data_IF_561185430350
#
_entry.id   IF_561185430350
#
_cell.length_a   1.000
_cell.length_b   1.000
_cell.length_c   1.000
_cell.angle_alpha   90.00
_cell.angle_beta   90.00
_cell.angle_gamma   90.00
#
_symmetry.space_group_name_H-M   'P 1'
#
loop_
_entity.id
_entity.type
_entity.pdbx_description
1 polymer ?
#
# COMPACT_ATOMS: atom_id res chain seq x y z
N UNK A 1 50.14 -21.04 -39.24
CA UNK A 1 49.50 -20.49 -37.99
C UNK A 1 49.51 -19.24 -37.91
N UNK A 2 48.58 -18.38 -38.28
CA UNK A 2 47.90 -17.20 -38.19
C UNK A 2 47.29 -16.92 -36.65
N UNK A 3 47.35 -16.20 -36.03
CA UNK A 3 47.05 -15.51 -34.60
C UNK A 3 46.19 -14.72 -34.99
N UNK A 4 45.01 -14.44 -34.81
CA UNK A 4 44.19 -13.68 -34.95
C UNK A 4 43.97 -12.72 -33.66
N UNK A 5 44.29 -11.83 -33.93
CA UNK A 5 44.91 -10.36 -33.13
C UNK A 5 43.45 -10.24 -32.63
N UNK A 6 42.94 -10.89 -31.26
CA UNK A 6 41.66 -9.90 -30.70
C UNK A 6 41.50 -8.74 -30.50
N UNK A 7 41.86 -7.31 -30.75
CA UNK A 7 41.07 -6.42 -30.28
C UNK A 7 40.17 -6.26 -29.28
N UNK A 8 40.24 -6.24 -28.00
CA UNK A 8 39.33 -5.41 -26.49
C UNK A 8 39.33 -4.22 -27.21
N UNK A 9 38.25 -4.17 -27.48
CA UNK A 9 37.59 -2.40 -27.59
C UNK A 9 37.19 -2.47 -26.06
N UNK A 10 37.89 -1.14 -25.74
CA UNK A 10 37.93 -0.51 -24.58
C UNK A 10 36.39 0.22 -24.68
N UNK A 11 35.52 0.55 -23.78
CA UNK A 11 34.20 0.64 -24.01
C UNK A 11 33.88 2.55 -23.82
N UNK A 12 33.92 3.23 -24.67
CA UNK A 12 33.92 4.42 -24.42
C UNK A 12 32.60 4.97 -24.03
N UNK A 13 32.35 5.38 -23.12
CA UNK A 13 31.58 6.17 -21.96
C UNK A 13 30.39 5.07 -21.30
N UNK A 14 30.21 5.48 -19.80
CA UNK A 14 29.96 4.51 -18.77
C UNK A 14 28.30 5.07 -19.22
N UNK A 15 27.88 5.87 -19.89
CA UNK A 15 26.52 6.43 -20.86
C UNK A 15 25.87 5.06 -22.07
N UNK A 16 26.34 4.80 -22.52
CA UNK A 16 26.59 3.69 -23.46
C UNK A 16 26.73 2.18 -22.66
N UNK A 17 26.97 1.93 -21.87
CA UNK A 17 26.89 0.42 -20.81
C UNK A 17 25.58 0.68 -20.32
N UNK A 18 25.21 2.05 -19.34
CA UNK A 18 23.88 2.13 -18.83
C UNK A 18 22.86 1.88 -19.91
N UNK A 19 22.94 2.88 -20.85
CA UNK A 19 21.86 2.04 -21.66
C UNK A 19 21.64 0.90 -22.00
N UNK A 20 22.82 0.36 -22.64
CA UNK A 20 22.65 -1.56 -23.09
C UNK A 20 22.04 -1.87 -22.23
N UNK A 21 22.63 -2.12 -20.76
CA UNK A 21 22.11 -2.76 -19.65
C UNK A 21 20.38 -2.39 -19.50
N UNK A 22 20.04 -1.06 -19.60
CA UNK A 22 18.49 -0.96 -19.77
C UNK A 22 17.90 -1.98 -20.50
N UNK A 23 18.29 -1.91 -21.60
CA UNK A 23 17.77 -2.13 -22.69
C UNK A 23 17.84 -4.04 -22.51
N UNK A 24 18.83 -4.71 -21.93
CA UNK A 24 18.69 -5.70 -22.59
C UNK A 24 17.73 -6.52 -20.72
N UNK A 25 17.70 -5.70 -19.95
CA UNK A 25 17.11 -5.80 -18.62
C UNK A 25 15.31 -5.69 -18.69
N UNK A 26 14.87 -4.38 -19.92
CA UNK A 26 13.70 -4.28 -20.55
C UNK A 26 13.09 -5.32 -21.20
N UNK A 27 14.21 -6.16 -21.90
CA UNK A 27 13.52 -7.25 -22.86
C UNK A 27 13.24 -8.23 -21.77
N UNK A 28 13.98 -8.54 -21.20
CA UNK A 28 14.01 -10.04 -20.08
C UNK A 28 12.67 -9.54 -19.28
N UNK A 29 12.42 -8.52 -18.62
CA UNK A 29 11.25 -8.13 -18.03
C UNK A 29 9.93 -7.86 -19.24
N UNK A 30 9.94 -8.13 -20.38
CA UNK A 30 8.61 -8.04 -20.98
C UNK A 30 8.96 -9.57 -21.80
N UNK A 31 10.07 -10.39 -21.23
CA UNK A 31 9.87 -11.82 -21.77
C UNK A 31 8.63 -12.45 -21.07
N UNK A 32 8.53 -13.75 -22.19
CA UNK A 32 6.63 -14.02 -21.73
C UNK A 32 7.02 -15.45 -20.62
N UNK A 33 8.70 -15.98 -20.41
CA UNK A 33 8.84 -16.35 -19.26
C UNK A 33 8.71 -15.80 -17.85
N UNK A 34 8.91 -14.09 -17.91
CA UNK A 34 9.03 -13.32 -16.40
C UNK A 34 7.99 -13.67 -15.68
N UNK A 35 7.86 -13.61 -14.65
CA UNK A 35 6.90 -14.24 -13.84
C UNK A 35 5.84 -12.32 -13.64
N UNK A 36 4.63 -12.41 -14.34
CA UNK A 36 3.80 -11.10 -13.98
C UNK A 36 3.78 -10.74 -12.85
N UNK A 37 4.07 -11.20 -11.58
CA UNK A 37 4.30 -10.78 -9.98
C UNK A 37 5.28 -9.70 -10.49
N UNK A 38 5.99 -9.42 -10.71
CA UNK A 38 7.47 -8.63 -10.27
C UNK A 38 7.40 -7.49 -12.00
N UNK A 39 6.79 -7.37 -12.75
CA UNK A 39 6.25 -6.23 -13.94
C UNK A 39 5.99 -5.22 -13.60
N UNK A 40 5.39 -5.00 -12.70
CA UNK A 40 4.70 -3.96 -11.88
C UNK A 40 4.93 -2.88 -11.29
N UNK A 41 5.05 -1.72 -11.41
CA UNK A 41 5.86 -0.88 -10.63
C UNK A 41 5.63 -0.93 -9.07
N UNK A 42 4.21 -1.02 -9.15
CA UNK A 42 3.76 -1.85 -7.53
C UNK A 42 3.30 -2.92 -7.83
N UNK A 43 4.77 -3.88 -7.00
CA UNK A 43 4.63 -5.08 -6.76
C UNK A 43 4.13 -5.59 -5.18
N UNK A 44 2.57 -5.93 -5.15
CA UNK A 44 1.79 -6.45 -4.47
C UNK A 44 2.42 -8.54 -4.13
N UNK A 45 3.29 -8.63 -3.34
CA UNK A 45 3.68 -10.07 -3.06
C UNK A 45 2.55 -10.59 -2.15
N UNK A 46 1.88 -11.72 -2.61
CA UNK A 46 1.12 -12.91 -1.98
C UNK A 46 1.84 -13.01 -0.21
N UNK A 47 1.02 -12.90 0.63
CA UNK A 47 1.10 -13.33 2.30
C UNK A 47 1.73 -14.68 2.06
N UNK A 48 1.84 -15.80 1.02
CA UNK A 48 2.93 -16.82 1.57
C UNK A 48 3.44 -17.42 0.33
N UNK A 49 3.72 -15.76 -0.42
CA UNK A 49 4.73 -16.35 -1.57
C UNK A 49 6.06 -16.84 -1.34
N UNK A 50 6.09 -18.06 -1.87
CA UNK A 50 7.09 -19.01 -1.62
C UNK A 50 8.46 -18.79 -1.07
N UNK A 51 9.20 -17.65 -1.85
CA UNK A 51 10.40 -17.13 -1.33
C UNK A 51 10.17 -15.58 -0.82
N UNK A 52 9.19 -14.87 -0.61
CA UNK A 52 9.00 -13.43 -0.40
C UNK A 52 8.08 -13.63 0.81
N UNK A 53 7.73 -14.63 1.37
CA UNK A 53 6.51 -14.47 2.79
C UNK A 53 6.72 -13.83 3.39
N UNK A 54 5.29 -12.78 3.69
CA UNK A 54 5.75 -11.96 4.98
C UNK A 54 4.81 -12.50 5.88
N UNK A 55 3.70 -12.63 5.81
CA UNK A 55 2.56 -13.96 6.65
C UNK A 55 2.68 -14.04 7.59
N UNK A 56 2.20 -14.37 8.63
CA UNK A 56 2.37 -15.21 9.82
C UNK A 56 1.96 -16.55 9.85
N UNK A 57 2.75 -17.53 10.19
CA UNK A 57 2.83 -19.06 9.89
C UNK A 57 1.19 -19.61 10.27
N UNK A 58 0.57 -18.64 11.58
CA UNK A 58 -0.75 -19.35 11.79
C UNK A 58 -2.04 -18.90 10.78
N UNK A 59 -2.59 -20.21 10.68
CA UNK A 59 -3.52 -19.54 9.42
C UNK A 59 -4.71 -18.76 10.25
N UNK A 60 -4.79 -18.39 8.42
CA UNK A 60 -5.87 -16.93 8.94
C UNK A 60 -5.41 -15.47 9.42
N UNK A 61 -4.60 -15.38 10.01
CA UNK A 61 -3.61 -14.27 10.81
C UNK A 61 -3.61 -13.61 9.99
N UNK A 62 -3.77 -12.68 9.87
CA UNK A 62 -3.67 -11.17 8.83
C UNK A 62 -2.18 -10.49 9.21
N UNK A 63 -1.53 -10.52 10.20
CA UNK A 63 -0.50 -9.88 10.34
C UNK A 63 0.89 -9.99 10.08
N UNK A 64 1.86 -9.11 9.82
CA UNK A 64 3.32 -9.77 8.92
C UNK A 64 3.89 -10.57 10.27
N UNK A 65 5.00 -11.42 9.62
CA UNK A 65 5.65 -12.28 10.52
C UNK A 65 6.82 -11.30 10.52
N UNK A 66 8.23 -11.79 11.52
CA UNK A 66 9.33 -11.08 11.99
C UNK A 66 10.30 -11.89 11.12
N UNK A 67 10.91 -11.69 10.54
CA UNK A 67 11.38 -12.39 9.12
C UNK A 67 12.31 -13.86 9.97
N UNK A 68 12.98 -14.27 11.18
CA UNK A 68 13.47 -15.07 11.70
C UNK A 68 12.62 -15.83 12.42
N UNK A 69 11.47 -15.68 12.44
CA UNK A 69 10.54 -16.43 13.60
C UNK A 69 9.36 -16.89 12.73
N UNK A 70 9.04 -16.68 11.80
CA UNK A 70 7.74 -16.79 10.68
C UNK A 70 6.55 -16.57 11.71
N UNK A 71 6.57 -15.79 12.89
CA UNK A 71 5.32 -15.70 13.68
C UNK A 71 5.13 -14.20 13.85
N UNK A 72 4.00 -13.32 13.67
CA UNK A 72 4.20 -11.72 14.22
C UNK A 72 4.53 -12.17 15.72
N UNK A 73 4.55 -11.08 16.32
CA UNK A 73 5.14 -10.05 17.74
C UNK A 73 4.68 -10.90 18.45
N UNK A 74 2.42 -10.38 18.14
CA UNK A 74 2.26 -11.28 19.36
C UNK A 74 2.13 -13.03 19.18
N UNK A 75 1.77 -13.39 18.64
CA UNK A 75 2.13 -15.32 18.05
C UNK A 75 3.20 -15.61 18.50
N UNK A 76 4.26 -14.56 18.80
CA UNK A 76 6.33 -15.02 19.05
C UNK A 76 5.74 -15.46 20.50
N UNK A 77 4.95 -14.31 21.35
CA UNK A 77 5.10 -14.16 22.50
C UNK A 77 3.98 -15.03 22.99
N UNK A 78 3.03 -15.44 22.66
CA UNK A 78 2.55 -16.44 23.04
C UNK A 78 2.49 -17.92 22.64
N UNK A 79 3.59 -18.30 21.82
CA UNK A 79 4.42 -19.31 21.34
C UNK A 79 5.63 -19.39 22.60
N UNK A 80 6.38 -18.56 23.28
CA UNK A 80 7.28 -18.30 23.91
C UNK A 80 6.26 -19.00 25.55
N UNK A 81 5.36 -18.73 25.21
CA UNK A 81 4.71 -19.14 27.32
C UNK A 81 4.41 -20.44 26.90
N UNK A 82 3.44 -20.60 25.83
CA UNK A 82 3.25 -22.28 25.57
C UNK A 82 4.15 -23.22 25.39
N UNK A 83 5.53 -22.73 24.64
CA UNK A 83 6.68 -23.92 24.80
C UNK A 83 7.12 -24.05 26.44
N UNK A 84 7.30 -22.88 27.26
CA UNK A 84 7.63 -22.87 28.55
C UNK A 84 6.74 -24.27 29.56
N UNK A 85 6.03 -24.10 28.38
CA UNK A 85 4.55 -25.45 29.04
C UNK A 85 4.75 -26.87 27.83
N UNK A 86 6.07 -27.37 27.73
CA UNK A 86 5.90 -28.40 27.08
C UNK A 86 5.14 -28.90 25.51
N UNK A 87 4.52 -27.17 25.15
CA UNK A 87 3.49 -27.39 23.90
C UNK A 87 4.83 -27.80 23.11
N UNK A 88 4.24 -28.53 21.67
CA UNK A 88 4.92 -28.62 20.59
C UNK A 88 4.36 -27.19 19.62
N UNK A 89 5.31 -26.44 18.44
CA UNK A 89 5.02 -25.85 17.84
C UNK A 89 3.67 -26.12 16.88
N UNK A 90 3.61 -27.15 16.30
CA UNK A 90 2.76 -28.08 15.49
C UNK A 90 1.03 -27.46 16.31
N UNK A 91 1.02 -27.88 17.57
CA UNK A 91 0.35 -27.77 18.22
C UNK A 91 -0.15 -26.51 18.57
N UNK A 92 0.43 -25.50 18.67
CA UNK A 92 0.47 -24.18 18.66
C UNK A 92 -0.27 -23.25 17.40
N UNK A 93 0.90 -23.78 16.11
CA UNK A 93 0.15 -23.39 14.98
C UNK A 93 -1.29 -23.39 14.28
N UNK A 94 -1.81 -24.85 15.11
CA UNK A 94 -3.14 -25.40 14.85
C UNK A 94 -4.06 -24.79 15.74
N UNK A 95 -4.17 -24.89 16.98
CA UNK A 95 -4.87 -24.13 18.21
C UNK A 95 -4.48 -22.74 18.13
N UNK A 96 -3.52 -21.74 17.70
CA UNK A 96 -3.59 -20.17 17.54
C UNK A 96 -5.06 -19.28 17.25
N UNK A 97 -5.37 -18.52 17.73
CA UNK A 97 -6.63 -17.57 17.37
C UNK A 97 -5.92 -17.00 16.06
N UNK A 98 -6.24 -16.35 14.97
CA UNK A 98 -5.91 -15.55 13.82
C UNK A 98 -6.11 -14.50 14.90
N UNK A 99 -5.25 -13.21 14.12
CA UNK A 99 -5.03 -12.11 14.59
C UNK A 99 -5.28 -10.91 13.34
N UNK A 100 -6.36 -9.91 13.56
CA UNK A 100 -6.75 -9.15 12.00
C UNK A 100 -5.26 -8.37 11.83
N UNK A 101 -5.10 -7.84 10.91
CA UNK A 101 -4.22 -6.54 10.74
C UNK A 101 -4.16 -6.19 11.12
N UNK A 102 -3.18 -5.72 11.74
CA UNK A 102 -2.61 -4.63 12.90
C UNK A 102 -2.44 -3.13 12.13
N UNK A 103 -1.61 -2.93 10.94
CA UNK A 103 -1.25 -1.84 10.37
C UNK A 103 -1.22 -2.08 8.65
N UNK A 104 -1.41 -1.39 7.57
CA UNK A 104 -1.10 -1.08 6.76
C UNK A 104 -2.89 -2.07 5.51
N UNK A 105 -3.78 -2.15 5.99
CA UNK A 105 -4.26 -3.21 5.84
C UNK A 105 -4.92 -1.70 4.56
N UNK A 106 -5.26 -2.59 3.23
CA UNK A 106 -6.23 -1.98 2.54
C UNK A 106 -7.89 -1.29 3.05
N UNK A 107 -7.26 -0.51 3.40
CA UNK A 107 -9.32 0.08 4.04
C UNK A 107 -10.59 -0.33 3.27
N UNK A 108 -10.51 -0.53 2.05
CA UNK A 108 -11.62 -1.14 1.48
C UNK A 108 -12.13 0.25 0.99
N UNK A 109 -13.34 -0.02 0.12
CA UNK A 109 -13.74 0.61 -0.62
C UNK A 109 -15.25 0.94 0.55
N UNK A 110 -15.72 2.54 0.16
CA UNK A 110 -16.97 2.96 0.64
C UNK A 110 -18.49 1.98 0.26
N UNK A 111 -19.27 1.91 1.31
CA UNK A 111 -20.37 0.78 1.24
C UNK A 111 -20.76 1.55 0.28
N UNK A 112 -20.93 2.87 -0.37
CA UNK A 112 -21.65 3.62 -1.87
C UNK A 112 -20.76 3.40 -2.51
N UNK A 113 -19.61 4.16 -3.04
CA UNK A 113 -18.75 4.26 -3.21
C UNK A 113 -17.90 3.39 -4.17
N UNK A 114 -17.85 2.69 -5.10
CA UNK A 114 -16.60 1.58 -5.57
C UNK A 114 -15.52 2.28 -5.87
N UNK A 115 -15.12 3.01 -6.13
CA UNK A 115 -14.34 4.14 -6.34
C UNK A 115 -13.09 5.37 -5.49
N UNK A 116 -14.09 5.35 -4.44
CA UNK A 116 -13.33 5.90 -3.00
C UNK A 116 -13.08 4.82 -2.25
N UNK A 117 -11.84 5.36 -1.90
CA UNK A 117 -11.38 4.48 -0.48
C UNK A 117 -12.21 4.93 0.66
N UNK A 118 -12.05 4.51 1.93
CA UNK A 118 -13.10 4.20 2.89
C UNK A 118 -11.87 4.86 4.15
N UNK A 119 -12.56 6.18 4.25
CA UNK A 119 -11.66 7.13 5.31
C UNK A 119 -12.15 6.87 6.74
N UNK A 120 -13.23 6.37 7.02
CA UNK A 120 -13.30 5.89 8.13
C UNK A 120 -13.75 4.50 8.63
N UNK A 121 -12.94 3.92 8.83
CA UNK A 121 -12.53 2.37 8.72
C UNK A 121 -14.52 1.58 9.56
N UNK A 122 -14.56 2.40 10.90
CA UNK A 122 -15.42 2.05 11.84
C UNK A 122 -17.16 2.25 10.54
N UNK A 123 -17.18 3.00 9.58
CA UNK A 123 -18.15 3.73 9.23
C UNK A 123 -18.14 3.12 7.76
N UNK A 124 -17.28 1.86 7.74
CA UNK A 124 -16.80 2.24 6.22
C UNK A 124 -17.43 2.89 5.13
N UNK A 125 -17.29 4.26 5.09
CA UNK A 125 -17.76 5.20 4.55
C UNK A 125 -16.49 6.29 3.83
N UNK A 126 -16.38 6.79 2.52
CA UNK A 126 -15.58 7.76 1.92
C UNK A 126 -15.91 8.81 3.06
N UNK A 127 -14.85 10.15 3.03
CA UNK A 127 -15.01 11.53 3.55
C UNK A 127 -16.00 11.96 3.35
N UNK A 128 -16.65 12.13 1.78
CA UNK A 128 -17.50 13.15 1.82
C UNK A 128 -18.85 12.23 2.70
N UNK A 129 -19.17 10.91 2.48
CA UNK A 129 -20.21 9.98 3.28
C UNK A 129 -20.32 10.09 4.65
N UNK A 130 -19.02 9.93 5.08
CA UNK A 130 -18.81 10.42 6.49
C UNK A 130 -18.86 11.34 7.21
N UNK A 131 -19.00 12.52 6.40
CA UNK A 131 -19.46 13.88 6.67
C UNK A 131 -21.09 13.98 6.48
N UNK A 132 -21.23 13.70 5.50
CA UNK A 132 -22.89 13.82 5.34
C UNK A 132 -23.74 13.02 6.67
N UNK A 133 -23.51 11.70 7.05
CA UNK A 133 -23.70 10.89 8.02
C UNK A 133 -23.82 11.99 8.93
N UNK A 134 -22.60 12.35 9.68
CA UNK A 134 -22.20 12.92 10.63
C UNK A 134 -23.18 14.33 10.92
N UNK A 135 -23.47 14.86 9.88
CA UNK A 135 -24.25 16.39 9.78
C UNK A 135 -25.81 15.44 9.59
N UNK A 136 -26.50 14.98 9.24
CA UNK A 136 -27.80 14.29 9.02
C UNK A 136 -27.86 13.45 10.20
N UNK A 137 -27.41 13.04 11.07
CA UNK A 137 -27.67 11.99 12.20
C UNK A 137 -27.43 12.59 13.62
N UNK A 138 -27.07 13.86 13.52
CA UNK A 138 -26.40 15.03 15.05
C UNK A 138 -25.77 14.22 15.84
N UNK A 139 -25.50 12.85 15.18
CA UNK A 139 -24.33 12.38 16.00
C UNK A 139 -22.97 12.71 15.73
N UNK A 140 -22.59 13.11 17.47
CA UNK A 140 -20.95 12.96 17.51
C UNK A 140 -20.21 11.95 17.82
N UNK A 141 -19.12 11.71 16.99
CA UNK A 141 -18.83 10.35 17.14
C UNK A 141 -17.77 10.14 18.40
N UNK A 142 -18.15 9.41 19.21
CA UNK A 142 -17.88 8.63 20.16
C UNK A 142 -16.87 7.71 19.78
N UNK A 143 -15.56 7.69 19.74
CA UNK A 143 -15.16 6.26 19.10
C UNK A 143 -14.96 4.79 19.22
N UNK A 144 -15.79 4.55 20.53
CA UNK A 144 -16.12 3.62 21.39
C UNK A 144 -17.23 2.75 20.88
N UNK A 145 -18.09 3.59 20.16
CA UNK A 145 -19.31 2.67 20.00
C UNK A 145 -20.03 2.00 18.90
N UNK A 146 -19.25 0.56 18.52
CA UNK A 146 -19.70 0.04 17.34
C UNK A 146 -21.10 -0.11 17.09
N UNK A 147 -22.22 0.25 17.99
CA UNK A 147 -23.61 -0.07 17.55
C UNK A 147 -24.20 0.77 16.58
N UNK A 148 -23.57 1.83 16.03
CA UNK A 148 -23.93 3.21 15.23
C UNK A 148 -24.08 2.44 13.87
N UNK A 149 -23.45 1.45 13.36
CA UNK A 149 -23.61 0.65 11.87
C UNK A 149 -24.77 0.07 11.73
N UNK A 150 -25.19 -0.54 12.76
CA UNK A 150 -26.33 -1.77 12.54
C UNK A 150 -27.15 -1.09 13.09
N UNK A 151 -27.67 -0.07 13.51
CA UNK A 151 -28.53 1.19 13.48
C UNK A 151 -29.98 0.99 12.29
N UNK A 152 -31.07 0.74 12.14
CA UNK A 152 -31.76 1.38 11.35
C UNK A 152 -31.66 2.48 10.60
N UNK A 153 -31.18 3.43 11.36
CA UNK A 153 -31.31 4.64 10.72
C UNK A 153 -29.93 4.99 9.63
N UNK A 154 -28.69 4.30 10.31
CA UNK A 154 -27.53 4.31 9.20
C UNK A 154 -28.11 3.24 8.00
N UNK A 155 -28.38 1.95 8.16
CA UNK A 155 -28.93 1.05 7.19
C UNK A 155 -29.98 1.90 6.27
N UNK A 156 -30.63 2.78 6.98
CA UNK A 156 -31.91 3.79 6.25
C UNK A 156 -31.15 4.21 5.02
N UNK A 157 -30.36 5.13 5.29
CA UNK A 157 -29.59 6.43 5.40
C UNK A 157 -28.57 5.96 4.21
N UNK A 158 -27.68 4.66 4.01
CA UNK A 158 -26.71 4.50 3.33
C UNK A 158 -27.50 3.71 1.89
N UNK A 159 -29.05 3.47 1.99
CA UNK A 159 -30.26 3.19 1.04
C UNK A 159 -29.83 4.16 -0.16
N UNK A 160 -30.51 5.40 0.59
CA UNK A 160 -30.76 6.95 -0.29
C UNK A 160 -29.57 7.51 -0.56
N UNK A 161 -28.53 7.10 -0.43
CA UNK A 161 -27.31 7.79 -0.78
C UNK A 161 -26.86 7.05 -2.55
N UNK A 162 -26.46 8.16 -3.26
CA UNK A 162 -25.87 7.60 -4.58
C UNK A 162 -24.31 7.38 -4.63
N UNK A 163 -23.66 6.61 -5.45
CA UNK A 163 -22.45 6.91 -5.61
C UNK A 163 -21.78 8.42 -5.59
N UNK A 164 -20.64 8.67 -5.43
CA UNK A 164 -19.44 9.98 -6.03
C UNK A 164 -18.61 9.21 -7.03
N UNK A 165 -17.98 9.63 -7.91
CA UNK A 165 -17.11 9.55 -8.77
C UNK A 165 -15.74 9.37 -7.61
N UNK A 166 -14.55 8.90 -8.36
CA UNK A 166 -13.52 8.50 -7.72
C UNK A 166 -12.89 9.82 -7.47
N UNK A 167 -11.89 10.31 -6.39
CA UNK A 167 -11.03 11.70 -5.51
C UNK A 167 -10.16 12.18 -6.15
N UNK A 168 -10.02 11.01 -7.48
CA UNK A 168 -8.21 10.71 -8.22
C UNK A 168 -7.23 10.04 -7.53
N UNK A 169 -5.93 10.41 -7.88
CA UNK A 169 -4.61 9.78 -7.22
C UNK A 169 -4.49 10.39 -6.38
N UNK A 170 -3.76 10.12 -5.33
CA UNK A 170 -3.29 11.12 -4.29
C UNK A 170 -2.12 11.84 -4.83
N UNK A 171 -1.89 13.12 -4.71
CA UNK A 171 -1.18 14.18 -5.09
C UNK A 171 -0.05 13.94 -4.49
N UNK A 172 1.03 13.24 -4.07
CA UNK A 172 2.02 13.17 -3.27
C UNK A 172 2.70 11.65 -4.30
N UNK A 173 3.88 12.38 -5.15
CA UNK A 173 4.55 12.31 -6.70
C UNK A 173 4.59 10.89 -6.58
N UNK A 174 5.14 10.00 -5.64
CA UNK A 174 5.62 8.25 -5.42
C UNK A 174 4.29 7.76 -4.61
N UNK A 175 3.04 7.79 -4.75
CA UNK A 175 2.02 7.13 -3.97
C UNK A 175 1.33 6.62 -4.97
N UNK A 176 0.89 5.53 -5.00
CA UNK A 176 0.10 4.89 -5.72
C UNK A 176 -1.26 4.97 -5.22
N UNK A 177 -1.48 5.14 -4.29
CA UNK A 177 -2.81 5.28 -3.35
C UNK A 177 -3.93 6.13 -3.85
N UNK A 178 -5.55 6.69 -4.01
CA UNK A 178 -6.41 6.89 -4.36
C UNK A 178 -6.57 7.72 -3.31
N UNK A 179 -6.54 9.17 -3.87
CA UNK A 179 -7.29 10.53 -2.86
C UNK A 179 -8.32 9.95 -1.68
N UNK A 180 -8.06 10.31 -0.32
CA UNK A 180 -9.98 10.17 0.70
C UNK A 180 -10.42 11.02 1.00
N UNK A 181 -9.78 12.01 0.72
CA UNK A 181 -10.43 13.52 1.01
C UNK A 181 -9.97 14.50 -0.35
N UNK A 182 -10.59 15.34 -0.10
CA UNK A 182 -10.74 16.10 -1.20
C UNK A 182 -9.16 17.52 -1.53
N UNK A 183 -8.70 17.05 -0.45
CA UNK A 183 -7.18 17.79 -0.78
C UNK A 183 -6.35 17.12 -2.08
N UNK A 184 -7.36 15.93 -2.19
CA UNK A 184 -5.83 15.19 -3.03
C UNK A 184 -4.93 13.85 -2.77
N UNK A 185 -5.31 13.87 -1.25
CA UNK A 185 -4.76 13.41 -0.31
C UNK A 185 -5.12 11.74 -0.11
N UNK A 186 -4.45 10.59 -0.07
CA UNK A 186 -5.30 9.04 0.91
C UNK A 186 -4.89 9.09 2.38
N UNK A 187 -5.53 8.72 2.60
CA UNK A 187 -5.27 8.43 4.70
C UNK A 187 -4.24 8.84 5.23
N UNK A 188 -3.01 7.87 4.65
CA UNK A 188 -1.65 8.24 5.17
C UNK A 188 -1.35 9.28 5.00
N UNK A 189 -1.05 9.87 3.99
CA UNK A 189 -0.37 11.05 3.88
C UNK A 189 -1.36 12.06 4.31
N UNK A 190 -2.52 12.14 4.34
CA UNK A 190 -3.28 13.27 4.89
C UNK A 190 -2.84 13.24 6.64
N UNK A 191 -2.53 11.80 7.43
CA UNK A 191 -2.12 12.31 8.94
C UNK A 191 -0.63 12.55 8.54
N UNK A 192 0.23 12.37 7.89
CA UNK A 192 1.69 12.98 7.94
C UNK A 192 2.08 14.46 7.49
N UNK A 193 0.77 15.10 6.84
CA UNK A 193 0.44 16.36 6.55
C UNK A 193 0.01 17.49 7.09
N UNK A 194 -0.54 16.73 7.94
CA UNK A 194 -1.23 16.99 9.43
C UNK A 194 -0.21 17.02 11.01
N UNK A 195 0.90 15.85 10.80
CA UNK A 195 1.64 15.68 11.71
C UNK A 195 2.91 16.39 11.63
N UNK A 196 2.81 16.99 10.15
CA UNK A 196 4.13 18.15 9.98
C UNK A 196 3.52 19.92 9.84
N UNK A 197 2.63 19.98 10.07
CA UNK A 197 2.01 21.16 10.80
C UNK A 197 1.17 21.82 9.61
N UNK A 198 0.67 20.87 8.66
CA UNK A 198 -0.03 21.51 7.10
C UNK A 198 0.77 22.46 6.11
N UNK A 199 1.76 22.09 5.81
CA UNK A 199 2.82 22.67 4.93
C UNK A 199 1.81 23.06 3.50
N UNK A 200 1.62 24.63 3.25
CA UNK A 200 0.80 25.22 2.24
C UNK A 200 -0.44 25.42 2.94
N UNK A 201 -0.81 25.23 3.99
CA UNK A 201 -2.17 25.72 4.46
C UNK A 201 -3.27 25.28 4.00
N UNK A 202 -3.23 24.02 3.43
CA UNK A 202 -4.37 23.38 2.68
C UNK A 202 -5.34 22.52 3.61
N UNK A 203 -6.80 23.98 3.71
CA UNK A 203 -8.01 23.65 4.32
C UNK A 203 -9.07 23.24 3.74
N UNK A 204 -9.73 21.62 4.06
CA UNK A 204 -10.88 22.10 3.68
C UNK A 204 -12.20 22.75 3.84
N UNK A 205 -12.49 23.55 3.10
CA UNK A 205 -13.71 24.64 3.89
C UNK A 205 -15.21 23.68 3.32
N UNK A 206 -16.17 23.40 4.52
CA UNK A 206 -17.19 23.13 3.91
C UNK A 206 -18.04 23.94 3.29
N UNK A 207 -18.31 23.74 1.63
CA UNK A 207 -19.74 24.56 1.18
C UNK A 207 -21.06 24.00 2.45
N UNK A 208 -21.43 24.69 2.02
CA UNK A 208 -23.24 24.55 2.53
C UNK A 208 -24.17 23.92 2.03
N UNK A 209 -24.33 22.81 2.45
CA UNK A 209 -25.70 22.54 3.04
C UNK A 209 -26.45 21.69 1.65
N UNK A 210 -25.94 21.19 0.58
CA UNK A 210 -27.28 20.39 -0.85
C UNK A 210 -26.24 19.42 -1.44
N UNK A 211 -24.97 19.76 -2.10
CA UNK A 211 -24.79 18.71 -2.88
C UNK A 211 -23.46 19.06 -3.43
N UNK A 212 -23.00 19.63 -2.72
CA UNK A 212 -21.44 19.64 -3.32
C UNK A 212 -19.68 18.79 -2.67
N UNK A 213 -19.14 18.23 -3.74
CA UNK A 213 -17.84 17.72 -2.91
C UNK A 213 -17.32 18.65 -2.06
N UNK A 214 -17.05 18.31 -1.12
CA UNK A 214 -15.99 19.29 -0.36
C UNK A 214 -14.92 19.72 -1.42
N UNK A 215 -14.82 21.00 -1.39
CA UNK A 215 -13.09 21.24 -1.99
C UNK A 215 -12.50 21.92 -1.04
N UNK A 216 -11.11 21.35 -1.74
CA UNK A 216 -9.51 22.05 -0.37
C UNK A 216 -9.82 23.42 -1.25
N UNK A 217 -9.23 24.27 -0.17
CA UNK A 217 -9.03 25.31 -0.45
C UNK A 217 -7.33 25.11 -0.44
N UNK A 218 -6.32 25.79 -1.19
CA UNK A 218 -5.10 25.73 -0.62
C UNK A 218 -4.45 27.26 -0.76
N UNK A 219 -3.92 27.74 0.34
CA UNK A 219 -3.59 29.20 0.71
C UNK A 219 -1.85 29.35 0.11
N UNK A 220 -1.11 28.10 -0.17
CA UNK A 220 -0.07 28.51 -0.54
C UNK A 220 0.34 27.22 -1.53
N UNK A 221 -0.45 27.11 -2.76
CA UNK A 221 -0.01 26.06 -3.48
C UNK A 221 0.86 25.49 -3.73
N UNK A 222 2.49 26.34 -3.69
CA UNK A 222 3.73 26.13 -4.10
C UNK A 222 4.48 25.32 -3.32
N UNK A 223 4.16 25.90 -1.37
CA UNK A 223 4.23 25.45 -0.02
C UNK A 223 3.68 23.97 -0.21
N UNK A 224 2.46 23.28 -0.60
CA UNK A 224 1.49 22.11 -0.79
C UNK A 224 2.26 21.34 -1.44
N UNK A 225 2.81 21.54 -3.20
CA UNK A 225 3.19 20.87 -4.16
C UNK A 225 4.34 20.53 -3.91
N UNK A 226 5.33 21.04 -3.19
CA UNK A 226 6.99 20.84 -2.50
C UNK A 226 6.67 19.67 -1.67
N UNK A 227 6.09 20.20 -1.06
CA UNK A 227 5.63 19.17 -0.32
C UNK A 227 5.30 17.49 -0.43
N UNK A 228 4.06 17.61 -1.06
CA UNK A 228 3.73 16.83 -2.45
C UNK A 228 4.67 16.22 -3.01
N UNK A 229 6.12 16.74 -3.07
CA UNK A 229 7.09 15.97 -4.34
C UNK A 229 8.24 15.47 -3.14
N UNK A 230 8.45 16.20 -2.03
CA UNK A 230 9.60 15.75 -1.24
C UNK A 230 9.26 14.62 -0.28
N UNK A 231 7.77 14.10 -0.08
CA UNK A 231 7.07 13.23 0.69
C UNK A 231 7.21 11.67 0.31
N UNK A 232 7.84 11.16 1.35
CA UNK A 232 8.15 9.62 1.00
C UNK A 232 6.55 8.42 0.69
N UNK A 233 6.51 7.87 -0.06
CA UNK A 233 5.24 6.49 -0.15
C UNK A 233 4.84 6.28 1.31
N UNK A 234 3.36 5.74 1.87
CA UNK A 234 2.68 5.13 3.13
C UNK A 234 3.38 4.21 2.65
N UNK A 235 4.06 3.08 3.61
CA UNK A 235 4.76 1.92 3.50
C UNK A 235 3.64 0.65 3.67
N UNK A 236 3.23 -0.38 2.54
CA UNK A 236 2.13 -0.74 2.40
C UNK A 236 3.32 -2.39 2.82
N UNK A 237 2.40 -3.33 4.30
CA UNK A 237 3.03 -4.54 4.09
C UNK A 237 3.39 -5.87 2.64
N UNK A 238 3.99 -6.28 2.71
CA UNK A 238 4.10 -6.90 1.17
C UNK A 238 3.79 -6.13 -0.21
N UNK A 239 4.07 -4.93 0.01
CA UNK A 239 3.76 -4.08 -1.55
C UNK A 239 5.50 -3.82 -1.73
N UNK A 240 6.22 -3.70 -2.59
CA UNK A 240 7.23 -2.87 -3.15
C UNK A 240 6.51 -1.89 -4.12
N UNK A 241 7.37 -0.62 -3.50
CA UNK A 241 6.64 0.31 -4.87
C UNK A 241 7.67 1.24 -4.87
N UNK A 242 8.06 1.16 -6.52
CA UNK A 242 8.71 1.33 -7.57
C UNK A 242 8.59 2.19 -8.30
N UNK A 243 7.77 3.66 -7.82
CA UNK A 243 7.68 4.82 -8.87
C UNK A 243 8.30 5.85 -8.01
N UNK A 244 9.04 6.63 -9.23
CA UNK A 244 9.74 7.34 -8.70
C UNK A 244 11.30 6.93 -8.79
N UNK A 245 11.18 5.82 -8.98
CA UNK A 245 12.76 5.20 -9.16
C UNK A 245 13.36 5.66 -10.68
N UNK A 246 14.24 5.62 -11.08
CA UNK A 246 14.94 5.78 -12.20
C UNK A 246 15.04 4.33 -13.09
N UNK A 247 14.91 4.30 -13.88
CA UNK A 247 14.21 2.93 -15.35
C UNK A 247 14.89 1.93 -14.47
N UNK A 248 16.59 2.36 -14.95
CA UNK A 248 17.51 1.03 -15.21
C UNK A 248 17.21 0.52 -13.11
N UNK A 249 17.47 1.14 -12.14
CA UNK A 249 16.67 0.85 -10.66
C UNK A 249 15.83 -0.23 -10.82
N UNK A 250 14.96 0.38 -10.93
CA UNK A 250 13.65 -0.44 -11.47
C UNK A 250 13.56 -1.24 -12.09
N UNK A 251 14.30 -1.41 -13.08
CA UNK A 251 14.23 -2.83 -13.90
C UNK A 251 15.60 -3.85 -13.40
N UNK A 252 16.62 -3.55 -12.37
CA UNK A 252 17.43 -3.83 -11.48
C UNK A 252 16.84 -4.38 -10.61
N UNK A 253 15.66 -3.97 -10.04
CA UNK A 253 15.22 -4.35 -8.81
C UNK A 253 13.80 -5.74 -9.13
N UNK A 254 13.05 -5.44 -10.10
CA UNK A 254 12.49 -6.27 -10.52
C UNK A 254 12.96 -7.92 -11.29
N UNK A 255 13.64 -7.51 -12.24
CA UNK A 255 14.93 -8.45 -12.15
C UNK A 255 15.19 -9.39 -11.18
N UNK A 256 15.97 -8.80 -10.37
CA UNK A 256 16.70 -9.26 -9.21
C UNK A 256 15.61 -9.84 -8.48
N UNK A 257 14.08 -9.53 -7.98
CA UNK A 257 13.13 -10.35 -7.30
C UNK A 257 13.12 -11.66 -8.43
N UNK A 258 12.94 -11.83 -9.27
CA UNK A 258 12.59 -12.61 -10.28
C UNK A 258 13.56 -13.79 -10.52
N UNK A 259 14.94 -13.13 -10.67
CA UNK A 259 16.00 -14.23 -10.61
C UNK A 259 16.07 -14.98 -9.01
N UNK A 260 15.83 -14.61 -7.92
CA UNK A 260 15.97 -14.89 -6.86
C UNK A 260 14.97 -16.14 -6.63
N UNK A 261 13.84 -15.83 -7.22
CA UNK A 261 12.46 -16.36 -6.44
C UNK A 261 12.25 -17.91 -7.38
N UNK A 262 13.12 -18.02 -8.52
CA UNK A 262 13.46 -18.66 -9.59
C UNK A 262 15.17 -19.29 -9.49
N UNK A 263 15.80 -19.88 -8.41
CA UNK A 263 16.76 -20.41 -8.32
C UNK A 263 17.26 -21.71 -9.78
N UNK A 264 17.94 -20.63 -10.50
CA UNK A 264 18.50 -22.41 -11.47
C UNK A 264 18.11 -23.52 -11.28
N UNK A 265 17.59 -24.57 -11.61
CA UNK A 265 18.04 -25.51 -11.41
C UNK A 265 19.26 -26.15 -11.83
N UNK A 266 20.10 -26.64 -10.41
CA UNK A 266 21.28 -26.91 -10.45
C UNK A 266 21.47 -28.13 -11.28
N UNK A 267 22.56 -28.28 -12.48
CA UNK A 267 22.50 -29.68 -13.05
C UNK A 267 22.33 -31.04 -12.05
N UNK A 268 22.05 -31.62 -12.11
CA UNK A 268 21.77 -33.24 -11.48
C UNK A 268 23.04 -33.52 -11.79
#
# INVERSE_FOLDING_TARGET
MTALDLQVVQPAGTARTTRDRLEILAALIHAPNFDPLFRSEIIDIPRDHPVYAWGCQVPRCERPRRTSLHLCADHHEQWKQQRAAESSKGNFLASAHPLPASQGIDRGWCLVCPERPVFSVRLQLCYTHMYRWLYTSGTTLSENDPSVTTTNPFQAWIRDQGPLPGAGPCRVAVCPETAACPMGLCVGHRARYKQQGNPGGVAVRRRQRSAGCAVAEVVDEVAFRKWCQSEEPIRRTGQLNLIGLRPLVKAEIQWGLFAHAHPAEGPE
#
